data_IF_264674233581
#
_entry.id   IF_264674233581
#
_cell.length_a   1.000
_cell.length_b   1.000
_cell.length_c   1.000
_cell.angle_alpha   90.00
_cell.angle_beta   90.00
_cell.angle_gamma   90.00
#
_symmetry.space_group_name_H-M   'P 1'
#
loop_
_entity.id
_entity.type
_entity.pdbx_description
1 polymer ?
#
# COMPACT_ATOMS: atom_id res chain seq x y z
N UNK A 1 -22.01 7.03 24.16
CA UNK A 1 -22.19 6.23 22.93
C UNK A 1 -23.44 5.32 23.09
N UNK A 2 -24.53 4.76 22.30
CA UNK A 2 -25.95 3.69 22.39
C UNK A 2 -24.92 2.38 22.03
N UNK A 3 -25.90 1.51 22.35
CA UNK A 3 -25.85 -0.05 21.75
C UNK A 3 -25.66 0.22 20.01
N UNK A 4 -26.53 0.57 20.01
CA UNK A 4 -26.49 1.07 17.92
C UNK A 4 -25.45 1.28 17.38
N UNK A 5 -25.00 2.24 18.00
CA UNK A 5 -24.13 2.67 17.76
C UNK A 5 -22.27 2.26 17.82
N UNK A 6 -22.38 1.23 18.83
CA UNK A 6 -21.20 0.22 18.78
C UNK A 6 -21.39 -0.85 18.00
N UNK A 7 -22.50 -1.21 17.32
CA UNK A 7 -23.05 -2.26 16.36
C UNK A 7 -22.53 -1.46 15.07
N UNK A 8 -22.78 -0.45 15.04
CA UNK A 8 -22.69 -0.05 13.93
C UNK A 8 -21.24 0.50 13.56
N UNK A 9 -20.77 0.86 14.06
CA UNK A 9 -18.61 0.99 14.10
C UNK A 9 -18.09 -0.09 14.35
N UNK A 10 -18.60 -1.41 14.74
CA UNK A 10 -18.05 -2.51 14.76
C UNK A 10 -18.05 -3.18 13.20
N UNK A 11 -19.57 -3.16 12.67
CA UNK A 11 -19.81 -3.41 11.15
C UNK A 11 -19.01 -2.91 10.33
N UNK A 12 -18.22 -1.52 10.67
CA UNK A 12 -17.50 -0.40 9.11
C UNK A 12 -16.45 -1.39 9.68
N UNK A 13 -15.68 -1.45 11.10
CA UNK A 13 -14.68 -1.91 11.04
C UNK A 13 -14.30 -3.26 10.64
N UNK A 14 -15.29 -4.36 10.36
CA UNK A 14 -15.45 -5.46 9.86
C UNK A 14 -15.29 -5.20 8.36
N UNK A 15 -15.99 -4.79 7.84
CA UNK A 15 -16.14 -4.25 6.11
C UNK A 15 -14.35 -3.80 6.21
N UNK A 16 -14.04 -2.90 6.56
CA UNK A 16 -12.32 -2.24 6.18
C UNK A 16 -11.41 -3.65 6.02
N UNK A 17 -11.48 -4.10 7.22
CA UNK A 17 -11.13 -5.66 7.62
C UNK A 17 -10.78 -6.27 6.18
N UNK A 18 -12.20 -7.20 5.53
CA UNK A 18 -12.44 -7.40 4.78
C UNK A 18 -12.11 -6.90 3.22
N UNK A 19 -12.13 -5.50 3.33
CA UNK A 19 -11.75 -4.94 1.89
C UNK A 19 -9.98 -4.86 2.44
N UNK A 20 -9.65 -4.31 3.35
CA UNK A 20 -7.56 -4.65 3.51
C UNK A 20 -7.82 -6.11 2.99
N UNK A 21 -8.14 -6.97 3.29
CA UNK A 21 -7.93 -8.54 2.88
C UNK A 21 -7.93 -8.59 1.40
N UNK A 22 -8.75 -8.59 0.68
CA UNK A 22 -9.28 -8.10 -0.87
C UNK A 22 -8.05 -7.41 -1.14
N UNK A 23 -7.35 -6.02 -0.89
CA UNK A 23 -6.70 -5.80 -1.72
C UNK A 23 -5.80 -6.68 -1.67
N UNK A 24 -5.10 -6.90 -0.16
CA UNK A 24 -3.83 -7.80 -0.18
C UNK A 24 -3.30 -9.02 -0.90
N UNK A 25 -4.52 -9.95 -0.82
CA UNK A 25 -4.86 -11.06 -2.07
C UNK A 25 -5.33 -11.01 -3.19
N UNK A 26 -5.70 -9.77 -3.63
CA UNK A 26 -6.09 -9.88 -4.85
C UNK A 26 -5.03 -10.24 -6.11
N UNK A 27 -3.46 -10.73 -5.80
CA UNK A 27 -2.70 -10.81 -7.05
C UNK A 27 -2.80 -12.21 -7.36
N UNK A 28 -3.03 -13.12 -5.62
CA UNK A 28 -3.34 -14.41 -5.97
C UNK A 28 -4.37 -15.01 -6.55
N UNK A 29 -5.25 -13.70 -6.77
CA UNK A 29 -6.83 -14.60 -8.01
C UNK A 29 -6.04 -14.82 -9.39
N UNK A 30 -5.56 -14.18 -9.72
CA UNK A 30 -4.83 -14.04 -11.44
C UNK A 30 -5.72 -12.74 -12.17
N UNK A 31 -6.86 -12.52 -11.35
CA UNK A 31 -7.86 -11.49 -12.14
C UNK A 31 -6.85 -9.81 -12.08
N UNK A 32 -6.82 -9.15 -12.92
CA UNK A 32 -6.88 -7.82 -12.97
C UNK A 32 -7.97 -7.19 -12.05
N UNK A 33 -8.05 -6.42 -11.05
CA UNK A 33 -8.93 -5.81 -10.40
C UNK A 33 -10.24 -4.75 -11.34
N UNK A 34 -11.37 -5.35 -11.31
CA UNK A 34 -12.43 -4.48 -11.90
C UNK A 34 -12.57 -2.93 -11.72
N UNK A 35 -13.04 -2.21 -12.56
CA UNK A 35 -12.64 -0.94 -12.35
C UNK A 35 -13.68 -0.82 -11.45
N UNK A 36 -14.90 -0.95 -11.01
CA UNK A 36 -15.68 -0.62 -9.62
C UNK A 36 -14.65 -1.33 -8.51
N UNK A 37 -13.86 -2.10 -8.18
CA UNK A 37 -13.29 -2.45 -7.36
C UNK A 37 -12.17 -1.70 -7.20
N UNK A 38 -11.92 -1.06 -8.54
CA UNK A 38 -10.36 0.07 -8.12
C UNK A 38 -11.02 1.73 -7.87
N UNK A 39 -11.97 1.83 -7.68
CA UNK A 39 -12.95 2.86 -7.39
C UNK A 39 -13.22 2.91 -5.95
N UNK A 40 -14.03 1.74 -5.38
CA UNK A 40 -14.22 1.20 -4.07
C UNK A 40 -13.02 1.37 -3.12
N UNK A 41 -11.81 0.95 -3.73
CA UNK A 41 -10.36 1.50 -3.09
C UNK A 41 -10.23 2.46 -2.81
N UNK A 42 -9.66 3.21 -3.81
CA UNK A 42 -9.93 5.00 -3.80
C UNK A 42 -10.42 5.92 -2.89
N UNK A 43 -12.16 5.26 -2.86
CA UNK A 43 -12.71 5.53 -1.70
C UNK A 43 -12.14 4.93 -0.34
N UNK A 44 -11.63 4.25 -0.39
CA UNK A 44 -11.40 3.39 1.20
C UNK A 44 -9.82 3.97 1.66
N UNK A 45 -9.05 4.35 0.77
CA UNK A 45 -7.94 5.02 0.62
C UNK A 45 -7.95 6.53 1.07
N UNK A 46 -8.95 7.13 0.32
CA UNK A 46 -9.26 8.61 0.51
C UNK A 46 -9.82 8.64 2.34
N UNK A 47 -10.94 7.74 2.75
CA UNK A 47 -11.27 7.77 4.06
C UNK A 47 -10.20 7.62 4.85
N UNK A 48 -8.74 7.19 5.04
CA UNK A 48 -8.09 6.49 6.01
C UNK A 48 -6.97 7.73 5.58
N UNK A 49 -6.79 8.34 4.56
CA UNK A 49 -6.13 9.63 4.43
C UNK A 49 -6.49 11.39 4.73
N UNK A 50 -7.93 10.75 4.77
CA UNK A 50 -8.65 11.95 6.12
C UNK A 50 -9.05 11.71 6.73
N UNK A 51 -8.76 10.77 7.92
CA UNK A 51 -8.45 10.37 9.42
C UNK A 51 -6.69 10.68 9.77
N UNK A 52 -6.31 10.19 8.62
CA UNK A 52 -4.76 10.68 9.05
C UNK A 52 -4.43 12.57 9.04
N UNK A 53 -5.11 13.63 8.26
CA UNK A 53 -4.57 14.43 7.90
C UNK A 53 -5.66 14.65 9.24
N UNK A 54 -7.06 15.13 9.61
CA UNK A 54 -7.64 15.22 10.69
C UNK A 54 -7.10 14.94 12.10
N UNK A 55 -6.53 13.74 12.23
CA UNK A 55 -5.42 13.44 13.25
C UNK A 55 -4.71 14.30 13.88
N UNK A 56 -3.67 14.09 12.44
CA UNK A 56 -2.18 14.77 12.70
C UNK A 56 -2.95 16.59 12.81
N UNK A 57 -3.52 16.97 12.61
CA UNK A 57 -4.35 18.17 12.88
C UNK A 57 -4.67 19.12 14.65
N UNK A 58 -4.78 18.07 14.89
CA UNK A 58 -5.42 18.37 16.01
C UNK A 58 -3.91 18.43 16.61
N UNK A 59 -4.10 19.70 18.20
CA UNK A 59 -3.27 19.77 18.71
C UNK A 59 -2.90 19.05 20.23
N UNK A 60 -4.23 18.01 20.64
CA UNK A 60 -4.21 17.21 21.91
C UNK A 60 -4.48 16.14 21.28
N UNK A 61 -4.33 14.90 20.95
CA UNK A 61 -4.20 13.90 20.74
C UNK A 61 -4.43 12.73 21.86
N UNK A 62 -5.65 11.86 21.37
CA UNK A 62 -5.63 10.95 22.56
C UNK A 62 -4.49 9.88 22.02
N UNK A 63 -4.12 8.86 22.91
CA UNK A 63 -3.52 7.93 22.80
C UNK A 63 -3.99 6.95 21.44
N UNK A 64 -4.85 6.36 21.44
CA UNK A 64 -6.02 6.05 20.04
C UNK A 64 -5.47 6.59 19.01
N UNK A 65 -5.26 8.15 18.69
CA UNK A 65 -4.89 8.62 17.28
C UNK A 65 -3.28 8.29 17.58
N UNK A 66 -3.09 9.18 18.63
CA UNK A 66 -1.14 9.07 18.76
C UNK A 66 -0.95 7.98 17.78
N UNK A 67 -1.35 6.40 18.36
CA UNK A 67 -1.30 5.08 17.71
C UNK A 67 -1.66 4.85 16.46
N UNK A 68 -2.66 5.73 16.31
CA UNK A 68 -3.05 5.27 14.58
C UNK A 68 -1.74 5.95 13.65
N UNK A 69 -1.52 7.55 13.98
CA UNK A 69 -0.70 7.82 13.47
C UNK A 69 0.71 7.63 13.10
N UNK A 70 1.11 7.04 14.22
CA UNK A 70 2.49 6.20 14.43
C UNK A 70 2.80 5.18 13.85
N UNK A 71 1.47 4.19 13.72
CA UNK A 71 1.83 3.08 12.94
C UNK A 71 1.44 2.75 11.41
N UNK A 72 -0.05 3.57 11.33
CA UNK A 72 -0.46 3.91 9.88
C UNK A 72 0.93 4.46 9.01
N UNK A 73 1.51 5.79 9.35
CA UNK A 73 2.03 6.67 8.79
C UNK A 73 3.38 6.28 8.14
N UNK A 74 3.58 6.13 6.74
CA UNK A 74 5.04 5.79 6.18
C UNK A 74 5.51 7.09 5.57
N UNK A 75 6.64 7.05 5.79
CA UNK A 75 8.11 8.18 5.51
C UNK A 75 8.90 7.87 5.07
N UNK A 76 9.19 7.84 3.76
CA UNK A 76 10.42 7.30 3.52
C UNK A 76 10.31 7.08 2.19
N UNK A 77 11.66 5.95 1.73
CA UNK A 77 11.80 5.42 0.02
C UNK A 77 10.61 4.23 -0.17
N UNK A 78 10.07 4.65 -1.41
CA UNK A 78 9.03 3.56 -1.69
C UNK A 78 9.94 3.01 -3.51
N UNK A 79 9.52 1.77 -2.68
CA UNK A 79 9.49 1.09 -4.58
C UNK A 79 8.43 0.68 -4.77
N UNK A 80 8.30 0.20 -6.60
CA UNK A 80 7.31 0.08 -7.46
C UNK A 80 7.50 -0.87 -8.45
N UNK A 81 7.11 -2.10 -8.37
CA UNK A 81 7.34 -3.12 -9.21
C UNK A 81 6.66 -3.29 -10.65
N UNK A 82 7.15 -3.08 -11.91
CA UNK A 82 5.89 -3.77 -12.74
C UNK A 82 6.64 -4.93 -14.04
N UNK A 83 6.14 -5.83 -13.92
CA UNK A 83 6.85 -7.28 -14.94
C UNK A 83 6.16 -6.72 -16.22
N UNK A 84 5.20 -5.94 -16.03
CA UNK A 84 5.09 -5.46 -17.68
C UNK A 84 4.78 -4.46 -17.74
N UNK A 85 5.81 -4.06 -18.62
CA UNK A 85 6.22 -2.47 -19.18
C UNK A 85 6.60 -2.31 -20.84
N UNK A 86 6.35 -1.07 -21.08
CA UNK A 86 6.89 -0.58 -22.99
C UNK A 86 7.68 0.58 -22.53
N UNK A 87 9.27 0.11 -22.72
CA UNK A 87 10.69 1.02 -22.89
C UNK A 87 9.96 2.08 -23.58
N UNK A 88 9.74 2.14 -25.26
CA UNK A 88 9.40 2.99 -25.81
C UNK A 88 8.17 3.90 -25.27
N UNK A 89 7.16 3.63 -24.56
CA UNK A 89 6.07 4.82 -24.46
C UNK A 89 6.46 5.25 -23.06
N UNK A 90 6.19 6.98 -22.94
CA UNK A 90 6.05 7.70 -21.99
C UNK A 90 5.66 6.72 -20.48
N UNK A 91 6.46 7.27 -19.56
CA UNK A 91 6.16 6.35 -18.20
C UNK A 91 6.32 4.94 -18.64
N UNK A 92 6.87 4.15 -19.50
CA UNK A 92 7.64 3.16 -19.58
C UNK A 92 5.98 2.61 -19.73
N UNK A 93 5.21 2.97 -20.63
CA UNK A 93 3.45 2.35 -20.81
C UNK A 93 3.21 2.04 -19.72
N UNK A 94 3.05 2.42 -18.59
CA UNK A 94 2.64 2.37 -17.14
C UNK A 94 1.29 3.31 -16.69
N UNK A 95 0.51 2.63 -17.18
CA UNK A 95 -1.35 3.49 -17.12
C UNK A 95 -1.73 2.95 -15.57
N UNK A 96 -2.05 3.91 -14.73
CA UNK A 96 -2.91 3.56 -13.88
C UNK A 96 -4.15 4.41 -13.81
N UNK A 97 -4.95 3.76 -13.59
CA UNK A 97 -6.34 4.06 -13.24
C UNK A 97 -7.14 4.63 -11.90
N UNK A 98 -6.35 4.10 -11.34
CA UNK A 98 -6.57 4.41 -9.68
C UNK A 98 -5.60 5.85 -9.35
N UNK A 99 -6.02 6.75 -8.01
CA UNK A 99 -5.20 7.37 -7.77
C UNK A 99 -4.47 7.08 -6.38
N UNK A 100 -4.60 5.76 -5.60
CA UNK A 100 -3.94 5.44 -4.54
C UNK A 100 -3.36 3.76 -5.25
N UNK A 101 -2.32 3.22 -5.37
CA UNK A 101 -1.77 2.41 -5.49
C UNK A 101 -0.51 1.46 -4.84
N UNK A 102 -0.17 0.25 -4.67
CA UNK A 102 0.58 -0.48 -3.91
C UNK A 102 2.10 -0.23 -4.03
N UNK A 103 2.70 0.25 -3.27
CA UNK A 103 4.23 0.39 -3.67
C UNK A 103 5.04 -0.80 -2.25
N UNK A 104 6.14 -1.01 -2.06
CA UNK A 104 6.31 -1.19 -0.78
C UNK A 104 7.84 -0.64 -0.52
N UNK A 105 8.04 -0.75 0.79
CA UNK A 105 9.21 -0.32 1.50
C UNK A 105 9.74 -1.06 1.74
N UNK A 106 10.31 -2.61 1.59
CA UNK A 106 10.97 -3.66 1.02
C UNK A 106 12.48 -3.22 0.60
N UNK A 107 13.63 -2.68 1.11
CA UNK A 107 14.52 -2.26 0.95
C UNK A 107 15.22 -3.40 -0.16
N UNK A 108 14.83 -5.02 0.05
CA UNK A 108 15.70 -5.97 -1.11
C UNK A 108 14.46 -6.17 -1.93
N UNK A 109 14.29 -6.57 -3.19
CA UNK A 109 13.53 -6.71 -3.95
C UNK A 109 13.48 -8.37 -3.75
N UNK A 110 13.85 -8.92 -3.20
CA UNK A 110 13.93 -10.33 -2.72
C UNK A 110 12.79 -10.41 -1.82
N UNK A 111 12.56 -9.46 -0.87
CA UNK A 111 11.47 -9.55 0.27
C UNK A 111 10.24 -9.94 -0.67
N UNK A 112 9.98 -9.54 -1.83
CA UNK A 112 8.32 -9.54 -2.72
C UNK A 112 8.59 -10.69 -3.02
N UNK A 113 7.48 -11.42 -2.70
CA UNK A 113 7.08 -13.15 -3.09
C UNK A 113 6.79 -13.16 -4.12
N UNK A 114 6.00 -12.61 -5.24
CA UNK A 114 6.19 -12.31 -6.56
C UNK A 114 7.40 -11.97 -7.35
N UNK A 115 8.13 -11.26 -7.03
CA UNK A 115 9.25 -10.83 -8.08
C UNK A 115 10.70 -11.70 -8.05
N UNK A 116 10.96 -13.09 -9.25
CA UNK A 116 12.10 -13.48 -8.79
C UNK A 116 13.15 -12.12 -9.31
N UNK A 117 14.38 -12.22 -8.86
CA UNK A 117 15.48 -11.79 -9.40
C UNK A 117 15.65 -12.03 -10.65
N UNK A 118 15.50 -13.23 -11.20
CA UNK A 118 15.57 -13.44 -12.78
C UNK A 118 14.72 -12.94 -13.61
N UNK A 119 13.52 -12.27 -12.99
CA UNK A 119 11.89 -11.63 -13.34
C UNK A 119 12.73 -10.22 -14.51
N UNK A 120 12.48 -10.05 -15.87
CA UNK A 120 12.67 -8.94 -16.27
C UNK A 120 11.77 -7.98 -15.74
N UNK A 121 11.93 -6.53 -15.02
CA UNK A 121 10.79 -5.83 -14.64
C UNK A 121 11.21 -3.98 -14.65
N UNK A 122 10.81 -3.07 -14.60
CA UNK A 122 10.92 -1.94 -14.17
C UNK A 122 10.91 -1.92 -12.44
N UNK A 123 12.11 -1.27 -11.86
CA UNK A 123 11.50 -0.78 -10.50
C UNK A 123 11.61 0.71 -10.30
N UNK A 124 10.50 1.44 -10.09
CA UNK A 124 10.37 2.63 -9.37
C UNK A 124 10.85 2.86 -8.17
N UNK A 125 11.81 3.99 -8.19
CA UNK A 125 11.94 4.00 -6.84
C UNK A 125 10.90 5.50 -6.54
N UNK A 126 10.46 6.08 -5.50
CA UNK A 126 9.77 7.15 -5.33
C UNK A 126 10.27 7.61 -3.57
N UNK A 127 10.11 8.40 -3.14
CA UNK A 127 9.90 8.84 -1.65
C UNK A 127 8.83 9.80 -1.46
N UNK A 128 7.95 9.44 -0.31
CA UNK A 128 7.31 10.20 -0.07
C UNK A 128 8.18 11.49 0.92
N UNK A 129 7.26 13.21 0.06
CA UNK A 129 7.76 14.62 -0.28
C UNK A 129 7.63 14.41 1.67
N UNK A 130 8.19 15.63 1.87
CA UNK A 130 8.53 16.61 3.57
C UNK A 130 7.30 16.38 4.37
N UNK A 131 6.29 17.05 3.49
CA UNK A 131 4.85 16.65 4.20
C UNK A 131 4.26 15.71 3.55
N UNK A 132 4.44 14.88 2.94
CA UNK A 132 3.66 13.48 2.46
C UNK A 132 4.06 12.29 3.12
N UNK A 133 2.95 11.50 3.04
CA UNK A 133 3.06 9.76 3.67
C UNK A 133 2.01 8.83 2.78
N UNK A 134 2.94 8.05 2.93
CA UNK A 134 1.88 6.87 2.65
C UNK A 134 1.55 6.00 3.85
N UNK A 135 0.06 5.39 3.75
CA UNK A 135 -0.55 4.15 4.40
C UNK A 135 0.36 2.72 4.52
N UNK A 136 0.81 2.61 5.72
CA UNK A 136 1.81 1.35 5.77
C UNK A 136 0.19 0.44 6.21
N UNK A 137 0.50 -0.77 5.78
CA UNK A 137 -0.70 -2.04 5.35
C UNK A 137 -0.57 -2.52 6.75
N UNK A 138 0.83 -2.59 6.79
CA UNK A 138 1.25 -3.92 7.96
C UNK A 138 0.71 -2.97 9.66
N UNK A 139 1.30 -1.73 9.68
CA UNK A 139 0.90 -1.07 10.95
C UNK A 139 -0.84 -0.55 10.81
N UNK A 140 -1.64 -0.60 10.02
CA UNK A 140 -2.84 -0.51 9.69
C UNK A 140 -3.47 -1.58 9.88
N UNK A 141 -2.71 -3.19 9.98
CA UNK A 141 -3.07 -4.54 10.67
C UNK A 141 -2.77 -4.59 12.04
N UNK A 142 -1.94 -4.09 12.14
CA UNK A 142 -1.17 -4.03 13.74
C UNK A 142 -2.04 -3.20 14.68
N UNK A 143 -2.75 -2.02 14.10
CA UNK A 143 -3.82 -0.98 15.04
C UNK A 143 -5.22 -1.43 14.82
N UNK A 144 -5.22 -2.36 14.00
CA UNK A 144 -7.00 -3.23 14.05
C UNK A 144 -6.70 -4.22 14.75
N UNK A 145 -5.97 -5.12 14.98
CA UNK A 145 -5.10 -6.19 16.11
C UNK A 145 -5.17 -4.90 17.15
N UNK A 146 -4.29 -4.30 17.83
CA UNK A 146 -4.51 -3.58 18.98
C UNK A 146 -5.95 -3.31 19.37
N UNK A 147 -7.01 -2.51 18.48
CA UNK A 147 -8.12 -1.58 19.28
C UNK A 147 -9.53 -2.59 18.75
N UNK A 148 -9.31 -3.56 17.48
CA UNK A 148 -10.61 -3.71 17.40
C UNK A 148 -10.82 -5.20 17.07
N UNK A 149 -9.86 -6.16 16.70
CA UNK A 149 -10.21 -7.31 16.05
C UNK A 149 -8.88 -8.11 16.58
N UNK A 150 -8.35 -8.66 17.64
CA UNK A 150 -7.05 -9.45 18.08
C UNK A 150 -6.68 -10.29 16.98
N UNK A 151 -7.71 -11.08 16.74
CA UNK A 151 -7.26 -12.38 15.99
C UNK A 151 -7.12 -11.80 14.25
N UNK A 152 -7.67 -10.62 13.78
CA UNK A 152 -7.34 -9.98 12.63
C UNK A 152 -5.79 -10.85 12.12
N UNK A 153 -6.22 -11.07 10.60
CA UNK A 153 -4.59 -11.36 9.67
C UNK A 153 -4.78 -10.87 8.18
N UNK A 154 -4.39 -9.57 8.39
CA UNK A 154 -4.44 -9.22 6.86
C UNK A 154 -3.93 -10.29 5.69
N UNK A 155 -2.84 -10.84 6.32
CA UNK A 155 -2.73 -11.42 4.76
C UNK A 155 -1.74 -12.82 5.54
N UNK A 156 -1.03 -13.72 4.42
CA UNK A 156 -0.03 -14.44 4.84
C UNK A 156 1.27 -14.14 5.61
N UNK A 157 2.12 -14.95 6.14
CA UNK A 157 3.68 -14.02 6.14
C UNK A 157 4.23 -13.82 5.22
N UNK A 158 4.42 -14.31 4.21
CA UNK A 158 4.51 -14.03 2.97
C UNK A 158 4.56 -12.81 1.95
N UNK A 159 3.22 -11.96 1.87
CA UNK A 159 2.57 -11.33 1.79
C UNK A 159 3.03 -10.02 3.04
N UNK A 160 2.69 -10.40 3.95
CA UNK A 160 3.17 -8.97 5.02
C UNK A 160 4.73 -8.75 4.91
N UNK A 161 5.43 -10.04 4.28
CA UNK A 161 6.74 -9.27 4.15
C UNK A 161 7.04 -8.85 2.65
N UNK A 162 6.18 -8.39 1.99
CA UNK A 162 6.13 -7.54 0.90
C UNK A 162 6.14 -5.87 1.55
N UNK A 163 6.09 -5.79 2.78
CA UNK A 163 5.83 -4.32 3.68
C UNK A 163 5.04 -3.33 2.50
N UNK A 164 3.82 -3.41 2.09
CA UNK A 164 3.06 -2.60 1.50
C UNK A 164 2.59 -1.58 1.68
N UNK A 165 2.76 -0.84 1.12
CA UNK A 165 2.47 1.00 1.45
C UNK A 165 1.60 1.26 0.70
N UNK A 166 0.56 1.68 0.52
CA UNK A 166 -0.46 2.55 -0.34
C UNK A 166 -0.08 3.85 -0.21
N UNK A 167 0.22 4.65 -1.47
CA UNK A 167 0.47 6.21 -1.67
C UNK A 167 0.24 6.41 -3.15
N UNK A 168 -0.55 7.71 -3.37
CA UNK A 168 -0.65 7.84 -4.30
C UNK A 168 0.65 8.21 -5.25
N UNK A 169 -0.11 7.52 -6.76
CA UNK A 169 1.20 7.97 -7.82
C UNK A 169 1.36 9.85 -8.14
N UNK A 170 2.65 9.89 -7.77
CA UNK A 170 3.05 11.57 -8.08
C UNK A 170 4.27 11.11 -8.81
N UNK A 171 4.36 11.41 -10.02
CA UNK A 171 5.12 11.39 -11.01
C UNK A 171 6.46 12.37 -10.81
N UNK A 172 5.80 13.53 -9.96
CA UNK A 172 7.12 14.48 -9.35
C UNK A 172 7.96 13.76 -8.46
N UNK A 173 7.18 13.00 -7.55
CA UNK A 173 7.88 12.34 -6.39
C UNK A 173 9.02 10.90 -7.23
N UNK A 174 9.27 11.04 -8.24
CA UNK A 174 10.02 9.51 -9.09
C UNK A 174 11.30 10.30 -9.09
N UNK A 175 11.91 8.95 -8.11
CA UNK A 175 13.54 9.82 -8.01
C UNK A 175 14.24 9.15 -9.04
N UNK A 176 14.15 7.87 -9.43
CA UNK A 176 14.44 6.58 -10.31
C UNK A 176 13.94 5.56 -10.87
N UNK A 177 14.12 5.39 -12.17
CA UNK A 177 13.48 4.20 -12.84
C UNK A 177 14.78 2.89 -13.15
N UNK A 178 14.82 2.09 -12.65
CA UNK A 178 15.97 1.15 -12.72
C UNK A 178 15.03 -0.41 -13.61
N UNK A 179 16.19 -0.16 -15.08
CA UNK A 179 15.32 -2.04 -15.04
C UNK A 179 16.22 -2.65 -14.66
N UNK A 180 15.76 -3.80 -14.22
CA UNK A 180 16.00 -4.94 -13.77
C UNK A 180 16.19 -6.08 -15.07
N UNK A 181 17.20 -5.20 -16.04
CA UNK A 181 17.76 -6.38 -17.01
C UNK A 181 18.27 -7.70 -16.29
N UNK A 182 17.79 -8.67 -17.26
CA UNK A 182 18.66 -10.05 -16.89
C UNK A 182 20.19 -9.66 -16.81
N UNK A 183 20.63 -10.25 -15.73
CA UNK A 183 22.40 -10.81 -15.86
C UNK A 183 22.53 -10.95 -17.64
N UNK A 184 23.25 -9.66 -18.38
CA UNK A 184 23.87 -10.08 -19.37
C UNK A 184 24.48 -11.47 -19.14
N UNK A 185 24.50 -12.51 -18.73
CA UNK A 185 25.64 -13.77 -19.30
C UNK A 185 25.43 -13.70 -20.81
N UNK A 186 25.96 -12.69 -21.30
CA UNK A 186 26.97 -12.87 -22.36
C UNK A 186 27.97 -11.60 -22.73
N UNK A 187 28.86 -10.90 -22.37
CA UNK A 187 30.54 -10.54 -22.66
C UNK A 187 31.22 -11.63 -22.04
N UNK A 188 31.36 -12.63 -23.09
CA UNK A 188 32.80 -13.52 -22.85
C UNK A 188 33.12 -13.62 -24.73
#
# INVERSE_FOLDING_TARGET
MTNKQREEAFALVERICDDLKRWVNHSKSGFRRSEESLIEYDLLWELIDINVTDFESKREKTEFEADFLEMVKYKGNLFRIHQNYNERMPYYGIEETVHYVGWTKADKVTEIYWFYESSRGIIIQGRTAECEYGIDLNGLSDFVIKYFYPQFRLGTPTVMGEKEVVYPIKYENIKKVKLNSRIDDNDG
#
